data_IF_187256175516
#
_entry.id   IF_187256175516
#
_cell.length_a   1.000
_cell.length_b   1.000
_cell.length_c   1.000
_cell.angle_alpha   90.00
_cell.angle_beta   90.00
_cell.angle_gamma   90.00
#
_symmetry.space_group_name_H-M   'P 1'
#
loop_
_entity.id
_entity.type
_entity.pdbx_description
1 polymer ?
#
# COMPACT_ATOMS: atom_id res chain seq x y z
N UNK A 1 -20.00 -11.75 -8.67
CA UNK A 1 -20.80 -10.66 -7.93
C UNK A 1 -19.76 -9.66 -7.76
N UNK A 2 -19.57 -8.65 -8.28
CA UNK A 2 -18.97 -6.90 -7.81
C UNK A 2 -19.15 -7.17 -6.64
N UNK A 3 -20.05 -6.54 -6.14
CA UNK A 3 -20.29 -6.55 -4.75
C UNK A 3 -19.78 -7.07 -3.71
N UNK A 4 -19.97 -8.66 -3.97
CA UNK A 4 -18.72 -9.63 -2.69
C UNK A 4 -17.57 -9.34 -2.68
N UNK A 5 -16.89 -9.13 -3.71
CA UNK A 5 -15.90 -8.95 -4.28
C UNK A 5 -14.88 -7.62 -3.47
N UNK A 6 -15.73 -6.62 -3.81
CA UNK A 6 -15.40 -5.34 -3.19
C UNK A 6 -15.90 -5.45 -1.83
N UNK A 7 -16.65 -6.36 -1.08
CA UNK A 7 -16.77 -6.35 0.47
C UNK A 7 -16.14 -7.31 1.29
N UNK A 8 -15.50 -8.37 0.13
CA UNK A 8 -14.69 -9.08 0.61
C UNK A 8 -13.20 -8.02 0.92
N UNK A 9 -12.78 -7.46 -0.39
CA UNK A 9 -11.64 -6.38 -0.34
C UNK A 9 -11.55 -5.60 0.84
N UNK A 10 -12.47 -4.87 1.44
CA UNK A 10 -12.36 -4.28 2.50
C UNK A 10 -12.59 -5.29 3.98
N UNK A 11 -12.87 -6.25 3.98
CA UNK A 11 -12.62 -7.01 5.00
C UNK A 11 -11.14 -7.75 5.36
N UNK A 12 -10.33 -7.87 4.19
CA UNK A 12 -9.06 -8.05 4.19
C UNK A 12 -7.79 -7.13 3.93
N UNK A 13 -8.18 -5.85 3.31
CA UNK A 13 -7.36 -4.89 3.58
C UNK A 13 -7.05 -4.49 4.64
N UNK A 14 -5.46 -4.34 4.70
CA UNK A 14 -4.92 -3.48 5.74
C UNK A 14 -5.21 -2.06 6.10
N UNK A 15 -5.11 -1.82 7.32
CA UNK A 15 -5.60 -0.14 7.61
C UNK A 15 -4.48 0.59 7.57
N UNK A 16 -4.68 1.69 6.76
CA UNK A 16 -3.80 2.79 7.16
C UNK A 16 -4.48 4.03 7.26
N UNK A 17 -3.64 4.82 8.19
CA UNK A 17 -3.64 6.47 8.23
C UNK A 17 -2.63 6.97 7.65
N UNK A 18 -2.99 8.15 7.00
CA UNK A 18 -1.82 9.04 5.86
C UNK A 18 -2.11 10.23 6.54
N UNK A 19 -1.13 11.00 7.05
CA UNK A 19 -1.36 12.49 7.45
C UNK A 19 0.26 13.03 6.92
N UNK A 20 -0.56 14.23 6.27
CA UNK A 20 0.33 15.03 5.32
C UNK A 20 0.47 16.70 6.33
N UNK A 21 1.76 17.21 6.44
CA UNK A 21 1.97 18.36 6.94
C UNK A 21 2.98 19.38 6.08
N UNK A 22 2.42 20.38 5.48
CA UNK A 22 3.44 21.58 4.75
C UNK A 22 4.38 21.95 5.55
N UNK A 23 5.82 21.85 5.11
CA UNK A 23 6.91 22.34 6.12
C UNK A 23 7.47 23.46 5.04
N UNK A 24 7.31 23.76 3.51
CA UNK A 24 7.45 24.42 2.73
C UNK A 24 9.03 25.54 3.17
N UNK A 25 9.79 24.66 3.18
CA UNK A 25 11.49 24.80 3.69
C UNK A 25 12.42 24.66 2.66
N UNK A 26 13.48 24.87 2.72
CA UNK A 26 14.85 24.73 1.62
C UNK A 26 15.63 23.48 2.68
N UNK A 27 16.30 22.75 2.02
CA UNK A 27 17.07 21.52 2.98
C UNK A 27 18.02 22.08 3.86
N UNK A 28 18.93 22.51 3.40
CA UNK A 28 19.84 23.70 4.13
C UNK A 28 19.24 24.04 5.43
N UNK A 29 17.97 24.72 5.62
CA UNK A 29 17.12 25.36 6.63
C UNK A 29 16.62 24.45 7.44
N UNK A 30 16.35 22.79 6.55
CA UNK A 30 15.54 21.98 7.75
C UNK A 30 16.12 22.35 8.91
N UNK A 31 14.96 21.95 10.27
CA UNK A 31 14.79 22.16 11.54
C UNK A 31 14.32 20.68 11.44
N UNK A 32 15.72 20.04 11.48
CA UNK A 32 15.56 18.08 11.86
C UNK A 32 15.25 17.96 13.15
N UNK A 33 15.46 18.57 14.43
CA UNK A 33 14.82 18.62 15.21
C UNK A 33 13.27 18.70 15.40
N UNK A 34 13.18 19.50 14.88
CA UNK A 34 11.37 20.00 15.02
C UNK A 34 10.81 18.85 13.81
N UNK A 35 11.39 18.22 12.76
CA UNK A 35 10.90 17.29 11.74
C UNK A 35 10.94 16.13 12.64
N UNK A 36 11.75 15.71 13.43
CA UNK A 36 11.58 14.26 14.39
C UNK A 36 10.66 14.49 14.92
N UNK A 37 10.23 15.30 15.82
CA UNK A 37 9.54 15.47 16.52
C UNK A 37 8.20 15.59 15.94
N UNK A 38 8.14 15.88 15.09
CA UNK A 38 6.22 16.02 14.16
C UNK A 38 6.72 14.49 14.18
N UNK A 39 7.10 13.64 13.62
CA UNK A 39 7.59 12.72 12.83
C UNK A 39 6.82 11.22 13.79
N UNK A 40 7.60 11.45 15.41
CA UNK A 40 7.12 10.76 16.46
C UNK A 40 5.32 11.52 16.66
N UNK A 41 4.98 12.49 16.71
CA UNK A 41 3.84 12.65 17.24
C UNK A 41 2.98 12.36 16.29
N UNK A 42 2.92 11.56 14.37
CA UNK A 42 2.37 11.32 13.28
C UNK A 42 2.32 10.04 13.70
N UNK A 43 3.65 9.32 14.47
CA UNK A 43 3.35 7.46 14.92
C UNK A 43 2.77 7.11 15.75
N UNK A 44 2.86 8.50 16.45
CA UNK A 44 1.59 7.96 18.12
C UNK A 44 0.73 8.10 17.58
N UNK A 45 0.00 9.44 16.94
CA UNK A 45 -1.37 9.60 16.57
C UNK A 45 -1.87 8.20 15.24
N UNK A 46 -1.21 8.10 14.76
CA UNK A 46 -1.79 6.79 14.10
C UNK A 46 -1.50 5.57 14.60
N UNK A 47 -0.66 5.28 15.44
CA UNK A 47 -1.04 3.80 16.19
C UNK A 47 -2.18 4.03 17.25
N UNK A 48 -2.49 4.91 17.65
CA UNK A 48 -3.59 5.04 19.01
C UNK A 48 -5.11 5.17 17.86
N UNK A 49 -4.81 5.59 16.63
CA UNK A 49 -5.98 5.68 15.72
C UNK A 49 -5.65 3.65 15.40
N UNK A 50 -5.20 3.13 14.94
CA UNK A 50 -5.18 1.45 14.72
C UNK A 50 -5.38 1.09 16.24
N UNK A 51 -5.12 1.19 16.98
CA UNK A 51 -5.23 1.02 18.63
C UNK A 51 -6.81 0.82 18.74
N UNK A 52 -7.02 2.08 18.25
CA UNK A 52 -8.90 2.41 18.44
C UNK A 52 -9.53 1.16 17.91
N UNK A 53 -9.31 1.16 16.72
CA UNK A 53 -10.01 0.80 15.71
C UNK A 53 -10.47 -0.85 16.50
N UNK A 54 -9.98 -1.41 17.56
CA UNK A 54 -10.56 -2.72 17.96
C UNK A 54 -9.99 -4.17 16.86
N UNK A 55 -8.88 -3.73 15.77
CA UNK A 55 -8.89 -4.91 14.93
C UNK A 55 -7.32 -5.30 15.22
N UNK A 56 -7.19 -6.66 14.78
CA UNK A 56 -5.79 -7.26 15.67
C UNK A 56 -4.73 -7.19 13.99
N UNK A 57 -3.69 -6.65 14.29
CA UNK A 57 -2.78 -6.15 13.11
C UNK A 57 -1.79 -6.92 13.82
N UNK A 58 -1.05 -8.27 12.67
CA UNK A 58 -0.20 -9.19 12.71
C UNK A 58 1.34 -7.92 13.02
N UNK A 59 1.40 -7.12 12.10
CA UNK A 59 2.55 -5.63 12.43
C UNK A 59 1.70 -4.53 11.81
N UNK A 60 2.70 -3.70 12.45
CA UNK A 60 2.43 -2.22 12.09
C UNK A 60 4.03 -1.67 11.88
N UNK A 61 3.60 -0.62 10.44
CA UNK A 61 4.34 -0.11 9.79
C UNK A 61 4.11 1.36 9.95
N UNK A 62 5.41 1.99 9.71
CA UNK A 62 5.39 3.55 10.12
C UNK A 62 6.35 4.09 8.71
N UNK A 63 5.89 4.55 7.93
CA UNK A 63 6.74 5.15 7.06
C UNK A 63 6.28 6.80 6.72
N UNK A 64 7.78 7.31 6.57
CA UNK A 64 7.61 8.43 6.52
C UNK A 64 8.29 9.17 5.01
N UNK A 65 7.87 10.03 3.71
CA UNK A 65 7.92 10.27 2.85
C UNK A 65 8.16 11.93 2.78
N UNK A 66 9.19 12.46 2.53
CA UNK A 66 9.09 14.20 2.10
C UNK A 66 9.00 14.29 0.61
N UNK A 67 7.97 15.29 0.23
CA UNK A 67 7.69 15.90 -1.24
C UNK A 67 8.70 17.10 -1.47
N UNK A 68 9.74 16.30 -2.21
CA UNK A 68 10.87 17.54 -2.64
C UNK A 68 11.10 17.70 -4.02
N UNK A 69 11.30 18.61 -4.33
CA UNK A 69 11.76 19.54 -5.75
C UNK A 69 13.34 20.43 -5.70
N UNK A 70 13.89 20.25 -6.58
CA UNK A 70 14.14 21.48 -6.78
C UNK A 70 13.89 23.22 -7.16
N UNK A 71 14.27 24.13 -6.42
CA UNK A 71 13.78 25.41 -6.38
C UNK A 71 13.29 25.58 -8.58
N UNK A 72 12.06 26.26 -8.34
CA UNK A 72 11.59 26.51 -9.32
C UNK A 72 10.73 25.65 -10.40
N UNK A 73 10.40 24.34 -9.84
CA UNK A 73 10.27 22.98 -10.25
C UNK A 73 8.88 23.02 -9.55
N UNK A 74 7.57 22.77 -10.45
CA UNK A 74 6.79 22.47 -10.05
C UNK A 74 5.91 21.07 -9.08
N UNK A 75 6.29 20.02 -9.92
CA UNK A 75 6.60 18.93 -9.46
C UNK A 75 7.28 18.45 -8.36
N UNK A 76 7.20 17.66 -7.29
CA UNK A 76 7.04 17.18 -6.29
C UNK A 76 7.89 15.61 -6.92
N UNK A 77 8.75 15.52 -6.29
CA UNK A 77 9.36 13.95 -6.00
C UNK A 77 9.00 13.23 -4.74
N UNK A 78 8.21 12.03 -4.56
CA UNK A 78 8.05 11.40 -3.29
C UNK A 78 9.67 10.40 -3.13
N UNK A 79 9.99 11.48 -1.45
CA UNK A 79 10.82 10.58 -1.34
C UNK A 79 11.32 9.97 0.23
N UNK A 80 11.12 8.61 0.03
CA UNK A 80 10.76 7.91 1.42
C UNK A 80 12.14 8.57 2.15
N UNK A 81 11.67 8.59 3.66
CA UNK A 81 13.53 8.62 4.25
C UNK A 81 13.34 7.78 5.59
N UNK A 82 11.73 6.69 5.57
CA UNK A 82 11.91 6.06 6.64
C UNK A 82 10.53 5.52 6.20
N UNK A 83 11.32 4.04 7.22
CA UNK A 83 10.25 2.86 6.82
C UNK A 83 10.79 1.99 8.11
N UNK A 84 10.02 2.47 8.95
CA UNK A 84 9.92 0.89 9.98
C UNK A 84 8.94 0.09 10.30
N UNK A 85 9.03 -1.23 10.38
CA UNK A 85 8.11 -2.19 11.08
C UNK A 85 8.12 -2.24 12.78
N UNK A 86 7.41 -1.99 13.39
CA UNK A 86 7.22 -2.13 15.05
C UNK A 86 6.39 -3.50 15.08
N UNK A 87 7.29 -3.91 15.60
CA UNK A 87 7.01 -5.25 16.81
C UNK A 87 6.30 -4.65 18.32
N UNK A 88 4.96 -5.08 18.22
CA UNK A 88 4.34 -4.65 19.48
C UNK A 88 5.56 -4.04 20.43
N UNK A 89 5.24 -2.82 21.28
CA UNK A 89 5.20 -1.66 22.13
C UNK A 89 6.67 -1.34 22.04
N UNK A 90 7.25 -0.70 21.32
CA UNK A 90 8.69 0.01 21.52
C UNK A 90 8.43 1.38 20.22
N UNK A 91 8.41 2.23 20.85
CA UNK A 91 8.54 3.50 20.08
C UNK A 91 9.94 3.74 19.85
N UNK A 92 10.28 3.05 18.85
CA UNK A 92 12.53 3.13 18.56
C UNK A 92 12.31 5.04 18.24
N UNK A 93 13.25 5.39 18.91
CA UNK A 93 13.97 7.00 18.26
C UNK A 93 13.99 6.80 17.04
N UNK A 94 13.58 8.05 16.47
CA UNK A 94 14.07 8.15 15.07
C UNK A 94 15.03 9.11 14.39
N UNK A 95 16.31 8.58 14.10
CA UNK A 95 17.25 9.32 13.91
C UNK A 95 17.42 9.56 12.04
N UNK A 96 17.53 11.31 11.97
CA UNK A 96 17.52 11.05 10.67
C UNK A 96 18.54 12.27 10.54
N UNK A 97 19.12 12.22 9.51
CA UNK A 97 20.90 12.95 9.05
C UNK A 97 20.14 13.51 7.38
N UNK A 98 20.59 14.95 7.14
CA UNK A 98 20.91 15.76 6.23
C UNK A 98 21.11 15.05 5.11
N UNK A 99 22.44 14.68 5.15
CA UNK A 99 23.07 14.06 4.44
C UNK A 99 22.39 12.72 3.60
N UNK A 100 21.53 12.10 4.83
CA UNK A 100 20.43 10.67 4.16
C UNK A 100 19.85 11.53 3.44
N UNK A 101 19.01 12.27 3.71
CA UNK A 101 17.52 13.14 3.17
C UNK A 101 18.56 13.39 1.62
N UNK A 102 19.27 14.05 1.74
CA UNK A 102 20.09 14.71 -0.01
C UNK A 102 20.06 13.28 -0.49
N UNK A 103 20.99 12.30 -0.31
CA UNK A 103 21.05 11.08 -0.52
C UNK A 103 19.77 10.35 -1.19
N UNK A 104 19.00 10.32 -0.63
CA UNK A 104 17.24 9.68 -0.56
C UNK A 104 17.35 10.51 -1.73
N UNK A 105 16.70 11.68 -2.15
CA UNK A 105 16.22 12.87 -2.69
C UNK A 105 16.91 12.64 -4.59
N UNK A 106 18.35 12.65 -4.18
CA UNK A 106 19.12 12.63 -5.13
C UNK A 106 18.91 10.97 -6.29
N UNK A 107 18.68 10.31 -5.16
CA UNK A 107 18.50 8.46 -5.99
C UNK A 107 17.33 8.74 -6.64
N UNK A 108 16.20 8.91 -5.88
CA UNK A 108 14.84 9.18 -6.50
C UNK A 108 14.45 9.81 -7.41
N UNK A 109 15.43 11.09 -7.68
CA UNK A 109 15.09 12.19 -8.75
C UNK A 109 16.21 11.80 -10.12
N UNK A 110 16.82 10.76 -9.66
CA UNK A 110 18.28 10.36 -10.73
C UNK A 110 17.12 9.31 -11.05
N UNK A 111 16.75 8.49 -10.49
CA UNK A 111 15.86 7.02 -10.93
C UNK A 111 14.53 7.66 -11.96
N UNK A 112 13.94 8.93 -11.67
CA UNK A 112 12.96 9.08 -12.36
C UNK A 112 13.19 10.19 -14.08
N UNK A 113 14.17 11.15 -13.31
CA UNK A 113 14.83 11.91 -14.63
C UNK A 113 15.50 11.45 -15.69
N UNK A 114 16.93 10.58 -14.78
CA UNK A 114 18.04 9.91 -15.29
C UNK A 114 19.28 10.77 -14.93
N UNK A 115 18.77 12.07 -14.43
CA UNK A 115 19.78 13.06 -14.74
C UNK A 115 19.73 13.82 -13.21
N UNK A 116 20.96 14.61 -12.31
CA UNK A 116 20.34 15.53 -11.53
C UNK A 116 20.85 16.76 -11.98
N UNK A 117 20.21 17.94 -10.98
CA UNK A 117 20.79 19.12 -11.79
C UNK A 117 21.24 19.84 -10.65
N UNK A 118 22.72 20.08 -11.12
CA UNK A 118 24.13 20.80 -9.83
C UNK A 118 23.43 21.94 -9.68
N UNK A 119 23.94 22.37 -8.28
CA UNK A 119 23.65 23.77 -7.96
C UNK A 119 22.75 24.63 -8.05
N UNK A 120 21.60 23.80 -7.91
CA UNK A 120 20.40 24.23 -7.84
C UNK A 120 19.87 24.00 -6.07
N UNK A 121 18.98 24.70 -5.54
CA UNK A 121 18.82 24.25 -4.03
C UNK A 121 17.63 23.62 -4.25
N UNK A 122 17.13 22.89 -3.15
CA UNK A 122 16.43 21.96 -3.05
C UNK A 122 15.11 22.29 -2.03
N UNK A 123 14.08 22.17 -2.48
CA UNK A 123 13.07 22.42 -1.71
C UNK A 123 12.04 21.36 -0.76
N UNK A 124 11.87 21.39 0.92
CA UNK A 124 10.53 20.10 0.83
C UNK A 124 9.46 21.09 1.13
N UNK A 125 8.59 20.70 0.28
CA UNK A 125 7.04 20.90 0.23
C UNK A 125 6.46 20.30 1.26
N UNK A 126 6.57 19.01 1.87
CA UNK A 126 5.21 18.50 2.88
C UNK A 126 6.25 17.31 3.32
N UNK A 127 5.88 16.87 4.73
CA UNK A 127 5.89 15.84 5.16
C UNK A 127 4.96 15.02 5.02
N UNK A 128 4.93 13.88 4.76
CA UNK A 128 3.76 12.66 4.50
C UNK A 128 3.93 11.63 6.01
N UNK A 129 3.13 11.03 6.43
CA UNK A 129 3.27 9.85 7.33
C UNK A 129 2.45 9.13 6.71
N UNK A 130 2.27 7.69 6.46
CA UNK A 130 1.67 6.85 6.83
C UNK A 130 2.05 5.29 7.86
N UNK A 131 0.81 5.13 8.79
CA UNK A 131 0.60 4.37 9.49
C UNK A 131 0.07 3.10 8.77
N UNK A 132 0.34 2.17 9.21
CA UNK A 132 0.14 0.87 8.62
C UNK A 132 -0.21 -0.36 9.07
N UNK A 133 -1.53 -1.07 9.86
CA UNK A 133 -1.80 -1.55 10.28
C UNK A 133 -2.24 -3.45 9.51
N UNK A 134 -1.01 -4.15 9.51
CA UNK A 134 -0.66 -5.03 8.15
C UNK A 134 -1.63 -6.34 9.34
N UNK A 135 -2.98 -6.66 8.75
CA UNK A 135 -3.77 -8.07 9.54
C UNK A 135 -3.13 -9.13 8.62
N UNK A 136 -3.97 -10.38 9.47
CA UNK A 136 -3.20 -11.64 9.19
C UNK A 136 -4.01 -12.03 7.61
N UNK A 137 -3.65 -12.46 6.38
CA UNK A 137 -4.01 -12.76 5.50
C UNK A 137 -4.73 -13.86 6.13
N UNK A 138 -6.17 -13.67 5.02
CA UNK A 138 -7.00 -14.81 5.46
C UNK A 138 -7.29 -15.63 4.26
N UNK A 139 -7.30 -16.97 4.61
CA UNK A 139 -6.89 -17.90 4.51
C UNK A 139 -8.43 -18.24 3.34
N UNK A 140 -8.99 -17.71 2.10
CA UNK A 140 -9.85 -18.08 1.73
C UNK A 140 -10.29 -19.59 1.34
N UNK A 141 -9.52 -20.57 1.70
CA UNK A 141 -9.63 -21.78 1.09
C UNK A 141 -10.82 -22.56 2.54
N UNK A 142 -10.86 -21.17 3.81
CA UNK A 142 -11.79 -21.07 4.39
C UNK A 142 -13.52 -21.07 3.82
N UNK A 143 -13.51 -20.45 2.65
CA UNK A 143 -14.87 -19.92 2.35
C UNK A 143 -14.81 -21.08 0.42
N UNK A 144 -14.50 -22.44 0.90
CA UNK A 144 -14.07 -23.39 -0.09
C UNK A 144 -15.51 -23.89 0.63
N UNK A 145 -16.60 -24.95 -0.40
CA UNK A 145 -17.56 -26.15 -0.08
C UNK A 145 -16.95 -26.88 1.30
N UNK A 146 -18.19 -27.25 1.98
CA UNK A 146 -17.53 -28.32 3.02
C UNK A 146 -17.79 -29.67 2.52
N UNK A 147 -17.77 -30.18 1.69
CA UNK A 147 -18.55 -30.95 0.59
C UNK A 147 -18.22 -30.48 -1.09
N UNK A 148 -16.80 -30.33 -1.51
CA UNK A 148 -16.50 -30.37 -2.59
C UNK A 148 -17.15 -31.10 -3.58
N UNK A 149 -17.56 -30.97 -4.81
CA UNK A 149 -18.06 -32.50 -6.21
C UNK A 149 -16.89 -32.24 -6.60
N UNK A 150 -16.58 -33.73 -7.88
CA UNK A 150 -16.23 -33.20 -8.79
C UNK A 150 -16.37 -32.76 -9.89
N UNK A 151 -15.42 -31.49 -10.84
CA UNK A 151 -15.45 -31.18 -11.87
C UNK A 151 -17.07 -31.37 -12.69
N UNK A 152 -17.23 -32.74 -12.98
CA UNK A 152 -17.79 -33.30 -14.05
C UNK A 152 -19.81 -32.88 -13.43
N UNK A 153 -19.19 -33.19 -12.52
CA UNK A 153 -20.89 -33.03 -11.47
C UNK A 153 -21.50 -32.00 -11.15
N UNK A 154 -20.43 -30.69 -11.63
CA UNK A 154 -21.11 -29.61 -11.40
C UNK A 154 -21.36 -28.73 -12.68
N UNK A 155 -21.25 -29.55 -13.75
CA UNK A 155 -21.94 -29.13 -15.19
C UNK A 155 -23.27 -29.27 -14.88
N UNK A 156 -23.37 -27.50 -15.64
CA UNK A 156 -25.19 -26.90 -15.82
C UNK A 156 -25.23 -27.03 -17.06
N UNK A 157 -24.42 -27.47 -18.30
CA UNK A 157 -24.54 -27.27 -19.75
C UNK A 157 -23.68 -26.45 -20.19
N UNK A 158 -23.80 -26.46 -21.78
CA UNK A 158 -23.24 -25.49 -22.55
C UNK A 158 -24.07 -24.03 -23.06
N UNK A 159 -23.17 -23.21 -23.19
CA UNK A 159 -23.56 -21.95 -23.86
C UNK A 159 -22.47 -21.39 -24.51
N UNK A 160 -23.32 -20.27 -25.16
CA UNK A 160 -22.25 -19.58 -26.03
C UNK A 160 -21.76 -18.02 -25.64
N UNK A 161 -20.70 -18.26 -25.77
CA UNK A 161 -19.73 -16.57 -25.20
C UNK A 161 -18.77 -16.20 -26.12
N UNK A 162 -19.17 -15.00 -26.20
CA UNK A 162 -18.64 -13.76 -27.60
C UNK A 162 -17.38 -13.48 -26.68
N UNK A 163 -15.96 -14.06 -27.76
CA UNK A 163 -14.96 -13.86 -26.88
C UNK A 163 -14.17 -13.25 -28.56
N UNK A 164 -13.26 -12.59 -28.55
CA UNK A 164 -11.98 -12.41 -29.32
C UNK A 164 -12.77 -12.40 -31.22
N UNK A 165 -14.07 -11.70 -30.70
CA UNK A 165 -15.10 -11.69 -32.16
C UNK A 165 -15.33 -12.93 -32.83
N UNK A 166 -15.44 -13.86 -31.95
CA UNK A 166 -16.63 -14.90 -32.08
C UNK A 166 -17.38 -15.82 -31.07
N UNK A 167 -17.99 -16.43 -31.28
CA UNK A 167 -18.95 -17.14 -30.58
C UNK A 167 -17.94 -18.46 -29.96
N UNK A 168 -17.99 -18.69 -28.74
CA UNK A 168 -17.45 -20.16 -28.54
C UNK A 168 -18.21 -21.28 -27.30
N UNK A 169 -18.63 -22.36 -28.11
CA UNK A 169 -19.12 -23.18 -26.90
C UNK A 169 -18.20 -23.34 -25.66
N UNK A 170 -19.20 -22.97 -24.53
CA UNK A 170 -18.10 -22.54 -23.23
C UNK A 170 -19.50 -23.11 -22.28
N UNK A 171 -18.40 -24.44 -21.48
CA UNK A 171 -19.11 -25.22 -20.38
C UNK A 171 -19.57 -24.51 -19.04
N UNK A 172 -20.81 -24.36 -18.66
CA UNK A 172 -21.32 -23.64 -17.46
C UNK A 172 -21.06 -24.86 -16.03
N UNK A 173 -20.59 -23.81 -14.97
CA UNK A 173 -20.34 -24.81 -13.84
C UNK A 173 -21.10 -24.39 -12.58
N UNK A 174 -21.39 -25.56 -11.63
CA UNK A 174 -21.82 -24.82 -10.32
C UNK A 174 -20.89 -24.57 -9.34
N UNK A 175 -20.65 -22.90 -9.50
CA UNK A 175 -19.32 -22.53 -8.69
C UNK A 175 -18.96 -22.96 -7.03
N UNK A 176 -20.32 -23.14 -6.63
CA UNK A 176 -20.29 -23.36 -5.18
C UNK A 176 -19.91 -24.48 -5.02
N UNK A 177 -19.98 -25.32 -5.52
CA UNK A 177 -19.59 -27.21 -5.40
C UNK A 177 -18.60 -27.77 -5.83
N UNK A 178 -17.72 -26.48 -6.65
CA UNK A 178 -16.80 -26.64 -6.95
C UNK A 178 -15.23 -27.13 -6.14
N UNK A 179 -14.21 -28.03 -5.96
CA UNK A 179 -13.37 -27.93 -5.52
C UNK A 179 -12.76 -26.68 -5.50
N UNK A 180 -11.49 -26.75 -4.07
CA UNK A 180 -10.62 -25.78 -4.14
C UNK A 180 -9.47 -25.86 -5.29
N UNK A 181 -8.95 -25.03 -5.73
CA UNK A 181 -7.94 -24.93 -7.30
C UNK A 181 -8.99 -25.44 -8.47
N UNK A 182 -10.15 -25.87 -8.63
CA UNK A 182 -10.39 -26.07 -9.83
C UNK A 182 -10.38 -24.31 -10.98
N UNK A 183 -9.67 -25.12 -11.98
CA UNK A 183 -9.46 -23.90 -13.32
C UNK A 183 -10.59 -24.16 -13.89
N UNK A 184 -10.87 -22.93 -14.46
CA UNK A 184 -11.82 -22.59 -15.42
C UNK A 184 -10.86 -21.84 -16.47
N UNK A 185 -10.92 -21.99 -17.16
CA UNK A 185 -10.35 -20.97 -18.80
C UNK A 185 -11.13 -19.99 -19.26
N UNK A 186 -12.04 -19.38 -18.59
CA UNK A 186 -12.98 -18.49 -18.80
C UNK A 186 -12.00 -17.34 -18.67
N UNK A 187 -11.23 -16.71 -19.52
CA UNK A 187 -10.29 -15.62 -19.26
C UNK A 187 -11.38 -14.81 -20.01
N UNK A 188 -12.22 -13.89 -18.87
CA UNK A 188 -12.80 -12.78 -19.35
C UNK A 188 -11.82 -11.41 -18.97
#
# INVERSE_FOLDING_TARGET
YPGVTSALGCVIADMRHDRVQTLNTMLDQLDLPALIRRMEEFSREGLDLLKASGVFFKRQNVRFELDMSYLGQTHTVDVPILEKTLQQSKTQKIEIQKERVLKAFEQRYKSLYGRLLENLPIRILNLKASVIGIRPKLDLTLLAPINPMDPDSCRLGETQVWFEGAWHPTMRYQRLELAVGSLSLIHI
#
